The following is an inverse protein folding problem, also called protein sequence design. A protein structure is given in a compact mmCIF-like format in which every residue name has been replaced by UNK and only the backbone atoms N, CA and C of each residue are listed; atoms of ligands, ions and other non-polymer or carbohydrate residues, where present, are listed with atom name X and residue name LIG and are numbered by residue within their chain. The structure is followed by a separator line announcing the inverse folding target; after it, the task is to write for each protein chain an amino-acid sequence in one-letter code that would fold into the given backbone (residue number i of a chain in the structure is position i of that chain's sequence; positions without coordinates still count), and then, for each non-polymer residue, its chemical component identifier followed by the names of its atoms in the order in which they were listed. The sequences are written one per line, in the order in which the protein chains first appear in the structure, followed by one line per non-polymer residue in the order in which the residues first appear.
data_IF_916228611357
#
_entry.id   IF_916228611357
#
_cell.length_a   1.000
_cell.length_b   1.000
_cell.length_c   1.000
_cell.angle_alpha   90.00
_cell.angle_beta   90.00
_cell.angle_gamma   90.00
#
_symmetry.space_group_name_H-M   'P 1'
#
loop_
_entity.id
_entity.type
_entity.pdbx_description
1 polymer ?
#
# COMPACT_ATOMS: atom_id res chain seq x y z
N UNK A 1 -27.01 6.49 9.56
CA UNK A 1 -26.67 6.02 8.02
C UNK A 1 -25.31 6.79 8.01
N UNK A 2 -24.89 8.04 8.43
CA UNK A 2 -24.33 8.92 8.13
C UNK A 2 -23.09 8.30 9.08
N UNK A 3 -22.58 7.88 10.25
CA UNK A 3 -21.29 7.04 10.62
C UNK A 3 -21.60 5.46 9.72
N UNK A 4 -22.09 5.07 9.00
CA UNK A 4 -22.19 4.05 8.27
C UNK A 4 -21.44 4.43 6.80
N UNK A 5 -22.01 5.42 6.50
CA UNK A 5 -21.10 6.60 5.27
C UNK A 5 -19.47 6.93 5.72
N UNK A 6 -19.62 7.12 6.80
CA UNK A 6 -18.06 7.61 7.36
C UNK A 6 -17.10 6.35 7.25
N UNK A 7 -17.39 5.67 7.84
CA UNK A 7 -17.04 4.20 8.02
C UNK A 7 -17.18 3.45 6.68
N UNK A 8 -17.73 4.05 5.90
CA UNK A 8 -17.16 3.17 4.36
C UNK A 8 -16.38 4.10 3.79
N UNK A 9 -15.88 5.35 3.87
CA UNK A 9 -14.98 5.99 3.61
C UNK A 9 -13.71 5.83 4.42
N UNK A 10 -13.83 5.20 5.71
CA UNK A 10 -12.66 4.92 6.66
C UNK A 10 -11.64 3.75 5.86
N UNK A 11 -12.91 2.86 5.46
CA UNK A 11 -12.16 1.24 5.03
C UNK A 11 -11.45 1.45 3.84
N UNK A 12 -12.10 1.88 2.76
CA UNK A 12 -11.39 2.48 1.45
C UNK A 12 -10.29 3.55 1.76
N UNK A 13 -9.97 4.21 2.69
CA UNK A 13 -8.76 4.73 2.62
C UNK A 13 -7.38 4.30 2.09
N UNK A 14 -7.17 3.25 2.86
CA UNK A 14 -6.17 2.69 2.57
C UNK A 14 -5.47 1.91 1.40
N UNK A 15 -7.18 1.26 0.88
CA UNK A 15 -6.81 1.05 -0.34
C UNK A 15 -6.71 2.22 -1.21
N UNK A 16 -7.39 3.07 -1.80
CA UNK A 16 -7.32 4.28 -2.06
C UNK A 16 -5.67 4.86 -2.03
N UNK A 17 -4.84 4.97 -0.65
CA UNK A 17 -3.98 5.58 -1.31
C UNK A 17 -2.76 4.71 -1.71
N UNK A 18 -3.00 3.28 -1.55
CA UNK A 18 -2.31 2.01 -2.63
C UNK A 18 -2.59 2.33 -3.65
N UNK A 19 -3.78 2.54 -4.51
CA UNK A 19 -3.99 2.54 -5.70
C UNK A 19 -3.27 3.52 -5.56
N UNK A 20 -3.27 5.10 -5.40
CA UNK A 20 -2.98 6.61 -6.01
C UNK A 20 -1.58 6.34 -5.58
N UNK A 21 -0.59 6.09 -4.82
CA UNK A 21 0.49 5.97 -4.40
C UNK A 21 1.49 5.30 -5.58
N UNK A 22 0.82 3.84 -5.79
CA UNK A 22 1.16 2.61 -6.22
C UNK A 22 0.74 3.44 -7.74
N UNK A 23 -0.13 3.90 -8.60
CA UNK A 23 0.06 4.29 -9.92
C UNK A 23 1.19 5.04 -10.28
N UNK A 24 1.73 5.76 -8.79
CA UNK A 24 2.37 7.38 -8.70
C UNK A 24 3.59 6.43 -9.24
N UNK A 25 3.78 5.67 -8.18
CA UNK A 25 5.44 5.24 -7.94
C UNK A 25 5.72 3.96 -9.68
N UNK A 26 5.09 3.27 -9.71
CA UNK A 26 4.88 2.11 -10.84
C UNK A 26 5.38 3.08 -12.20
N UNK A 27 5.50 4.27 -12.18
CA UNK A 27 4.75 4.96 -13.45
C UNK A 27 6.56 5.94 -13.43
N UNK A 28 6.77 6.60 -12.14
CA UNK A 28 8.13 7.45 -12.00
C UNK A 28 8.46 7.31 -10.23
N UNK A 29 9.22 6.98 -9.99
CA UNK A 29 10.07 7.16 -8.29
C UNK A 29 10.19 8.83 -8.31
N UNK A 30 9.81 9.23 -6.76
CA UNK A 30 10.34 10.92 -6.56
C UNK A 30 11.72 10.69 -7.18
N UNK A 31 11.78 12.28 -7.78
CA UNK A 31 13.15 12.77 -8.51
C UNK A 31 14.34 12.70 -8.07
N UNK A 32 14.49 12.75 -6.58
CA UNK A 32 15.60 12.09 -5.77
C UNK A 32 15.77 11.60 -4.75
N UNK A 33 16.60 11.12 -3.70
CA UNK A 33 16.37 10.37 -3.04
C UNK A 33 16.46 11.35 -1.69
N UNK A 34 15.39 10.98 -1.15
CA UNK A 34 14.88 12.00 0.02
C UNK A 34 14.69 11.32 1.31
N UNK A 35 14.84 12.19 2.52
CA UNK A 35 14.28 11.38 3.97
C UNK A 35 13.01 11.71 4.34
N UNK A 36 11.70 12.03 3.24
CA UNK A 36 10.75 12.29 3.51
C UNK A 36 9.78 11.65 2.87
N UNK A 37 9.83 11.73 1.63
CA UNK A 37 8.83 11.20 0.97
C UNK A 37 9.35 9.90 -0.38
N UNK A 38 7.99 8.64 -0.51
CA UNK A 38 8.28 7.78 -1.07
C UNK A 38 8.72 6.22 -0.35
N UNK A 39 9.18 5.12 -1.08
CA UNK A 39 9.62 4.18 -0.39
C UNK A 39 10.84 4.42 -0.04
N UNK A 40 11.20 3.91 0.93
CA UNK A 40 12.26 4.81 1.83
C UNK A 40 13.25 3.77 2.58
N UNK A 41 13.97 2.30 2.44
CA UNK A 41 14.49 1.29 2.88
C UNK A 41 16.00 1.93 2.70
N UNK A 42 16.67 1.23 3.58
CA UNK A 42 18.48 1.30 3.52
C UNK A 42 19.06 0.96 2.19
N UNK A 43 18.50 0.30 1.74
CA UNK A 43 18.70 -0.77 0.13
C UNK A 43 18.11 -0.18 -0.88
N UNK A 44 17.06 0.67 -0.92
CA UNK A 44 16.13 1.64 -1.78
C UNK A 44 17.11 2.60 -2.21
N UNK A 45 17.40 3.34 -1.02
CA UNK A 45 17.97 4.50 -1.15
C UNK A 45 19.69 4.56 -1.15
N UNK A 46 20.03 3.06 -1.78
CA UNK A 46 21.53 2.89 -2.08
C UNK A 46 21.96 4.16 -3.17
N UNK A 47 21.34 4.04 -4.32
CA UNK A 47 21.71 4.44 -5.32
C UNK A 47 20.32 5.08 -5.94
N UNK A 48 20.61 5.52 -7.26
CA UNK A 48 19.10 6.19 -8.54
C UNK A 48 18.49 5.39 -8.65
N UNK A 49 19.39 3.74 -9.14
CA UNK A 49 19.17 3.07 -9.83
C UNK A 49 17.91 2.21 -8.53
N UNK A 50 18.60 1.79 -7.88
CA UNK A 50 17.90 0.60 -6.47
C UNK A 50 16.62 1.93 -6.16
N UNK A 51 16.67 2.94 -6.18
CA UNK A 51 15.60 3.67 -5.61
C UNK A 51 14.45 3.60 -6.97
N UNK A 52 14.51 3.89 -8.43
CA UNK A 52 13.99 3.81 -9.24
C UNK A 52 13.45 2.15 -9.33
N UNK A 53 14.26 1.64 -9.03
CA UNK A 53 13.40 -0.40 -9.09
C UNK A 53 12.67 -0.34 -8.18
N UNK A 54 13.34 0.19 -6.76
CA UNK A 54 11.91 -0.34 -5.84
C UNK A 54 11.13 0.64 -5.88
N UNK A 55 10.83 1.64 -6.52
CA UNK A 55 9.71 2.60 -6.38
C UNK A 55 9.09 1.82 -7.21
N UNK A 56 8.94 1.22 -8.39
CA UNK A 56 8.32 1.07 -9.92
C UNK A 56 7.92 -0.54 -8.85
N UNK A 57 8.73 -1.07 -8.70
CA UNK A 57 8.36 -2.66 -8.21
C UNK A 57 7.19 -2.63 -7.02
N UNK A 58 7.22 -1.82 -5.78
CA UNK A 58 6.66 -1.42 -5.08
C UNK A 58 5.29 -1.00 -5.12
N UNK A 59 5.48 -0.48 -6.32
CA UNK A 59 3.88 0.55 -6.71
C UNK A 59 3.39 -0.23 -7.79
N UNK A 60 3.92 -1.03 -8.33
CA UNK A 60 2.79 -1.69 -9.01
C UNK A 60 2.01 -2.87 -8.16
N UNK A 61 2.39 -3.09 -7.02
CA UNK A 61 2.26 -4.46 -6.12
C UNK A 61 1.40 -3.53 -5.47
N UNK A 62 1.80 -2.25 -5.02
CA UNK A 62 0.41 -1.40 -3.92
C UNK A 62 -0.94 -1.13 -5.08
N UNK A 63 -0.89 -0.90 -6.22
CA UNK A 63 -2.14 -0.56 -6.86
C UNK A 63 -2.66 -1.69 -7.48
N UNK A 64 -2.12 -2.93 -7.44
CA UNK A 64 -2.78 -4.29 -7.73
C UNK A 64 -3.28 -4.45 -6.74
N UNK A 65 -2.76 -4.75 -5.22
CA UNK A 65 -3.23 -4.95 -3.92
C UNK A 65 -4.53 -4.21 -3.62
N UNK A 66 -4.53 -2.60 -3.84
CA UNK A 66 -5.22 -1.77 -3.10
C UNK A 66 -6.31 -1.99 -4.06
N UNK A 67 -6.53 -2.29 -5.63
CA UNK A 67 -7.80 -2.81 -6.22
C UNK A 67 -8.09 -3.96 -6.10
N UNK A 68 -7.57 -4.75 -5.47
CA UNK A 68 -8.00 -6.41 -4.65
C UNK A 68 -8.72 -5.71 -3.71
N UNK A 69 -8.11 -5.18 -2.88
CA UNK A 69 -8.56 -4.59 -1.30
C UNK A 69 -9.69 -3.80 -1.41
N UNK A 70 -10.10 -3.10 -2.53
CA UNK A 70 -11.01 -2.05 -1.98
C UNK A 70 -12.70 -2.88 -2.73
N UNK A 71 -12.57 -3.64 -3.12
CA UNK A 71 -13.80 -4.37 -3.14
C UNK A 71 -14.44 -5.60 -2.04
N UNK A 72 -13.56 -6.30 -1.37
CA UNK A 72 -13.78 -6.61 -0.51
C UNK A 72 -13.78 -6.08 0.70
N UNK A 73 -13.20 -4.92 0.76
CA UNK A 73 -13.70 -4.16 2.20
C UNK A 73 -14.90 -3.45 2.03
N UNK A 74 -15.16 -3.12 0.79
CA UNK A 74 -16.68 -2.62 0.96
C UNK A 74 -17.56 -3.79 1.54
N UNK A 75 -17.83 -4.99 0.83
CA UNK A 75 -19.01 -5.67 0.90
C UNK A 75 -19.35 -6.27 1.99
N UNK A 76 -18.36 -6.06 3.06
CA UNK A 76 -18.57 -6.70 4.95
C UNK A 76 -19.66 -5.33 5.12
N UNK A 77 -19.42 -3.68 5.33
CA UNK A 77 -20.36 -3.14 5.26
C UNK A 77 -21.70 -2.74 4.64
N UNK A 78 -21.77 -3.25 3.95
CA UNK A 78 -23.01 -3.65 3.64
C UNK A 78 -23.97 -4.21 4.19
N UNK A 79 -23.24 -5.72 4.82
CA UNK A 79 -24.06 -6.49 5.86
C UNK A 79 -24.54 -5.94 7.31
N UNK A 80 -23.67 -4.63 7.48
CA UNK A 80 -23.98 -4.13 8.98
C UNK A 80 -24.58 -2.69 8.54
N UNK A 81 -25.35 -2.76 7.21
CA UNK A 81 -25.89 -1.29 6.99
C UNK A 81 -27.47 -1.11 7.63
N UNK A 82 -27.65 -0.26 8.51
CA UNK A 82 -28.67 0.26 9.27
C UNK A 82 -29.08 -0.96 10.45
N UNK A 83 -27.75 -1.16 10.90
CA UNK A 83 -27.60 -2.07 12.53
C UNK A 83 -27.07 -1.65 13.74
N UNK A 84 -27.11 -0.45 13.38
CA UNK A 84 -26.56 0.83 14.31
C UNK A 84 -24.99 0.51 14.57
N UNK A 85 -24.45 1.94 15.69
CA UNK A 85 -22.88 2.55 15.21
C UNK A 85 -21.88 0.81 16.07
N UNK A 86 -22.50 0.34 16.60
CA UNK A 86 -21.39 -0.69 17.29
C UNK A 86 -21.10 -1.62 16.17
N UNK A 87 -22.23 -2.33 15.54
CA UNK A 87 -21.84 -2.83 14.64
C UNK A 87 -21.09 -2.31 12.91
N UNK A 88 -21.66 -1.52 13.15
CA UNK A 88 -20.50 -0.77 11.65
C UNK A 88 -19.44 -0.06 12.25
N UNK A 89 -19.13 -0.16 13.49
CA UNK A 89 -18.01 0.16 14.03
C UNK A 89 -16.59 -0.77 13.93
N UNK A 90 -17.33 -1.58 14.79
CA UNK A 90 -16.69 -3.02 14.86
C UNK A 90 -16.10 -3.24 13.84
N UNK A 91 -17.04 -3.45 12.65
CA UNK A 91 -16.84 -4.52 10.72
C UNK A 91 -15.97 -3.16 10.43
N UNK A 92 -16.12 -1.77 10.73
CA UNK A 92 -14.50 -0.77 10.29
C UNK A 92 -13.64 -1.35 10.61
N UNK A 93 -13.63 -1.30 11.91
CA UNK A 93 -12.09 -1.69 12.84
C UNK A 93 -11.32 -3.18 12.21
N UNK A 94 -12.52 -4.05 11.90
CA UNK A 94 -12.26 -5.17 11.26
C UNK A 94 -11.59 -4.85 10.25
N UNK A 95 -11.87 -4.98 9.61
CA UNK A 95 -11.76 -4.58 7.88
C UNK A 95 -10.78 -3.82 7.58
N UNK A 96 -10.39 -2.17 8.90
CA UNK A 96 -8.97 -1.77 8.30
C UNK A 96 -8.04 -2.11 9.31
N UNK A 97 -8.08 -3.02 10.47
CA UNK A 97 -6.87 -3.54 10.74
C UNK A 97 -6.18 -4.84 10.06
N UNK A 98 -7.66 -5.77 9.13
CA UNK A 98 -6.89 -6.55 8.50
C UNK A 98 -6.06 -6.12 7.20
N UNK A 99 -6.43 -4.38 6.58
CA UNK A 99 -5.92 -4.23 5.92
C UNK A 99 -4.56 -3.82 5.96
N UNK A 100 -4.17 -3.85 7.09
CA UNK A 100 -2.49 -3.48 7.43
C UNK A 100 -1.22 -4.58 6.95
N UNK A 101 -2.02 -5.96 6.66
CA UNK A 101 -1.11 -6.84 6.14
C UNK A 101 -0.91 -6.67 4.59
N UNK A 102 -1.90 -6.47 4.11
CA UNK A 102 -1.20 -6.19 2.45
C UNK A 102 -0.79 -5.08 2.14
N UNK A 103 -0.99 -3.74 2.84
CA UNK A 103 -0.05 -2.84 3.79
C UNK A 103 0.75 -2.58 3.74
N UNK A 104 1.58 -4.01 4.51
CA UNK A 104 2.95 -3.68 4.35
C UNK A 104 3.30 -4.69 4.04
N UNK A 105 2.90 -5.85 3.59
CA UNK A 105 3.57 -7.09 2.84
C UNK A 105 4.30 -6.78 1.77
N UNK A 106 4.02 -5.94 0.53
CA UNK A 106 4.96 -5.82 -0.04
C UNK A 106 6.16 -4.78 0.34
N UNK A 107 6.44 -4.82 1.49
CA UNK A 107 7.60 -3.90 1.76
C UNK A 107 8.59 -5.11 1.34
N UNK A 108 8.47 -6.89 2.05
CA UNK A 108 8.71 -7.92 2.16
C UNK A 108 9.11 -8.86 0.67
N UNK A 109 8.30 -7.82 -0.14
CA UNK A 109 8.49 -8.85 -1.19
C UNK A 109 9.15 -7.65 -2.36
N UNK A 110 9.27 -6.06 -2.07
CA UNK A 110 10.64 -5.34 -2.54
C UNK A 110 12.00 -5.62 -2.53
N UNK A 111 11.93 -5.67 -1.03
CA UNK A 111 13.33 -6.00 -0.20
C UNK A 111 14.30 -7.26 -1.02
N UNK A 112 13.15 -7.87 -0.77
CA UNK A 112 13.62 -9.75 -1.63
C UNK A 112 13.94 -8.97 -2.85
N UNK A 113 13.21 -8.50 -3.91
CA UNK A 113 13.90 -8.09 -5.44
C UNK A 113 14.65 -7.06 -5.29
N UNK A 114 15.03 -6.25 -4.76
CA UNK A 114 15.64 -5.47 -4.87
C UNK A 114 17.47 -6.58 -4.16
N UNK A 115 17.23 -7.51 -3.41
CA UNK A 115 18.71 -8.30 -3.00
C UNK A 115 18.72 -8.93 -4.28
N UNK A 116 17.76 -9.37 -5.36
CA UNK A 116 17.94 -10.52 -5.56
C UNK A 116 18.31 -9.53 -7.41
N UNK A 117 18.42 -8.42 -7.33
CA UNK A 117 18.98 -7.65 -8.45
C UNK A 117 19.93 -7.16 -8.64
N UNK A 118 20.20 -6.73 -7.03
CA UNK A 118 21.45 -5.53 -6.53
C UNK A 118 22.09 -6.21 -5.43
N UNK A 119 23.48 -5.67 -5.50
CA UNK A 119 24.33 -6.33 -4.47
C UNK A 119 24.63 -5.28 -3.01
N UNK A 120 25.10 -5.48 -2.25
CA UNK A 120 24.84 -4.67 -0.93
C UNK A 120 25.19 -3.12 -0.88
N UNK A 121 26.13 -2.63 -2.33
CA UNK A 121 26.31 -2.01 -2.55
C UNK A 121 25.62 -0.39 -3.55
N UNK A 122 24.42 -1.61 -3.84
CA UNK A 122 23.94 -1.33 -4.51
C UNK A 122 23.87 -1.35 -6.53
N UNK A 123 24.99 -2.21 -6.75
CA UNK A 123 25.72 -2.41 -7.93
C UNK A 123 24.47 -3.51 -8.56
N UNK A 124 24.17 -3.58 -9.38
CA UNK A 124 23.22 -4.16 -10.95
C UNK A 124 23.59 -5.69 -10.49
N UNK A 125 23.13 -6.70 -10.06
CA UNK A 125 24.03 -7.87 -10.41
C UNK A 125 22.82 -9.25 -11.50
N UNK A 126 21.42 -8.56 -11.73
CA UNK A 126 20.58 -9.20 -12.78
C UNK A 126 20.56 -8.25 -13.57
#
# INVERSE_FOLDING_TARGET
MGFWIFMCAIVLLIPFLMISFGNLFSKSAPKEINSAFGYRTSMSMKNEDTWKFAHHYFGQIWRTLGWILAVPSVIPMFFVIGKGNDPVGNMGLIITFSQLIPLILPIFFTEKALRKHFDRNGNRIL
#
